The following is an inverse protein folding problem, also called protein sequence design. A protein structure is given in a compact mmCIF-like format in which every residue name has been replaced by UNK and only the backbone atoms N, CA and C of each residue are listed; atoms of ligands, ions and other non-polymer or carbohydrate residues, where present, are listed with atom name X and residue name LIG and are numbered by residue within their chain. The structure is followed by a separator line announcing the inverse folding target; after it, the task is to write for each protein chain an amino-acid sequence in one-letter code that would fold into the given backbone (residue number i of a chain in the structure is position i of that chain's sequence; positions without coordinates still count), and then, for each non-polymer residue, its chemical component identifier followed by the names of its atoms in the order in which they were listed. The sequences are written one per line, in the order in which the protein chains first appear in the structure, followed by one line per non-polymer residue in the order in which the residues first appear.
data_IF_744700537479
#
_entry.id   IF_744700537479
#
_cell.length_a   1.000
_cell.length_b   1.000
_cell.length_c   1.000
_cell.angle_alpha   90.00
_cell.angle_beta   90.00
_cell.angle_gamma   90.00
#
_symmetry.space_group_name_H-M   'P 1'
#
loop_
_entity.id
_entity.type
_entity.pdbx_description
1 polymer ?
#
# COMPACT_ATOMS: atom_id res chain seq x y z
N UNK A 1 -56.75 -54.31 -0.43
CA UNK A 1 -56.42 -53.91 0.36
C UNK A 1 -55.16 -52.69 -0.27
N UNK A 2 -55.44 -51.79 0.12
CA UNK A 2 -54.46 -50.54 -0.67
C UNK A 2 -53.14 -50.43 -0.40
N UNK A 3 -52.12 -50.64 -0.43
CA UNK A 3 -50.93 -50.07 0.20
C UNK A 3 -50.75 -48.53 -0.62
N UNK A 4 -50.66 -47.63 0.51
CA UNK A 4 -50.30 -46.26 0.35
C UNK A 4 -48.81 -46.31 0.59
N UNK A 5 -48.07 -45.61 -0.81
CA UNK A 5 -46.93 -45.58 -0.90
C UNK A 5 -46.39 -44.01 -0.16
N UNK A 6 -45.59 -44.27 0.85
CA UNK A 6 -45.34 -42.83 1.53
C UNK A 6 -43.81 -42.54 0.71
N UNK A 7 -43.51 -41.93 0.14
CA UNK A 7 -42.65 -40.87 -1.03
C UNK A 7 -41.97 -39.65 0.06
N UNK A 8 -41.02 -40.20 0.97
CA UNK A 8 -40.51 -39.13 1.11
C UNK A 8 -39.41 -38.25 0.98
N UNK A 9 -39.64 -37.00 0.29
CA UNK A 9 -38.90 -36.48 0.20
C UNK A 9 -37.70 -35.79 0.41
N UNK A 10 -36.55 -35.81 0.18
CA UNK A 10 -35.28 -35.50 0.66
C UNK A 10 -35.35 -34.32 0.06
N UNK A 11 -35.79 -33.30 0.49
CA UNK A 11 -34.84 -31.81 0.31
C UNK A 11 -33.61 -31.90 1.04
N UNK A 12 -32.63 -31.64 0.05
CA UNK A 12 -31.47 -31.29 0.11
C UNK A 12 -31.17 -29.91 0.14
N UNK A 13 -30.92 -29.55 1.34
CA UNK A 13 -30.98 -27.86 1.29
C UNK A 13 -29.51 -27.73 1.03
N UNK A 14 -29.86 -27.01 0.09
CA UNK A 14 -28.29 -26.53 -0.65
C UNK A 14 -28.60 -25.17 0.70
N UNK A 15 -27.37 -25.15 1.47
CA UNK A 15 -26.66 -23.93 2.08
C UNK A 15 -26.49 -23.32 1.30
N UNK A 16 -26.69 -22.09 0.98
CA UNK A 16 -26.55 -20.91 0.69
C UNK A 16 -25.09 -20.17 1.49
N UNK A 17 -23.69 -20.69 1.68
CA UNK A 17 -22.95 -19.43 2.30
C UNK A 17 -23.09 -18.68 1.39
N UNK A 18 -23.06 -17.24 1.91
CA UNK A 18 -22.70 -15.82 1.43
C UNK A 18 -21.29 -16.11 0.99
N UNK A 19 -21.12 -15.49 -0.31
CA UNK A 19 -19.81 -15.31 -0.67
C UNK A 19 -19.18 -14.55 -0.06
N UNK A 20 -17.83 -14.99 0.45
CA UNK A 20 -16.74 -14.97 1.40
C UNK A 20 -16.25 -13.58 0.75
N UNK A 21 -16.91 -12.33 0.79
CA UNK A 21 -16.47 -11.03 0.23
C UNK A 21 -15.52 -10.60 0.97
N UNK A 22 -15.07 -10.72 2.20
CA UNK A 22 -13.85 -10.23 2.60
C UNK A 22 -12.76 -10.98 2.05
N UNK A 23 -11.18 -10.10 2.95
CA UNK A 23 -9.85 -10.73 2.29
C UNK A 23 -9.93 -12.33 3.66
N UNK A 24 -9.17 -12.83 2.61
CA UNK A 24 -8.71 -14.59 3.69
C UNK A 24 -8.13 -13.98 4.79
N UNK A 25 -7.60 -14.78 5.58
CA UNK A 25 -6.48 -14.52 7.06
C UNK A 25 -5.33 -14.70 7.05
N UNK A 26 -5.07 -15.48 5.40
CA UNK A 26 -3.80 -15.81 4.59
C UNK A 26 -3.65 -14.48 3.99
N UNK A 27 -4.14 -13.65 3.51
CA UNK A 27 -4.26 -12.25 2.76
C UNK A 27 -3.89 -11.53 3.77
N UNK A 28 -4.45 -11.32 4.60
CA UNK A 28 -4.62 -10.60 5.94
C UNK A 28 -2.76 -10.39 6.86
N UNK A 29 -2.53 -11.66 6.79
CA UNK A 29 -0.64 -12.04 6.94
C UNK A 29 -0.37 -11.92 6.43
N UNK A 30 -0.48 -12.03 5.28
CA UNK A 30 0.71 -11.48 3.84
C UNK A 30 0.63 -9.92 3.57
N UNK A 31 -0.09 -9.43 3.84
CA UNK A 31 -0.14 -7.78 3.61
C UNK A 31 0.05 -7.07 4.97
N UNK A 32 0.06 -7.29 6.18
CA UNK A 32 0.54 -7.11 7.52
C UNK A 32 2.24 -7.50 7.76
N UNK A 33 2.57 -8.94 7.02
CA UNK A 33 4.02 -8.77 7.08
C UNK A 33 4.79 -7.81 6.14
N UNK A 34 3.93 -8.01 5.02
CA UNK A 34 4.81 -6.70 4.02
C UNK A 34 4.81 -5.81 4.12
N UNK A 35 3.59 -4.93 4.71
CA UNK A 35 4.10 -3.36 5.30
C UNK A 35 5.35 -3.66 6.50
N UNK A 36 5.43 -4.14 7.25
CA UNK A 36 6.12 -4.22 8.22
C UNK A 36 7.38 -4.02 8.11
N UNK A 37 7.50 -5.38 6.63
CA UNK A 37 9.01 -5.58 6.62
C UNK A 37 9.54 -3.92 5.67
N UNK A 38 8.50 -3.55 4.92
CA UNK A 38 8.62 -2.05 4.11
C UNK A 38 8.90 -1.20 4.72
N UNK A 39 8.34 -0.62 5.93
CA UNK A 39 8.62 -0.05 7.05
C UNK A 39 9.75 -0.15 7.86
N UNK A 40 10.12 -1.02 8.24
CA UNK A 40 11.57 -1.54 8.68
C UNK A 40 12.52 -1.13 7.62
N UNK A 41 12.37 -1.30 6.44
CA UNK A 41 13.65 -1.17 5.29
C UNK A 41 13.68 0.71 5.21
N UNK A 42 12.76 1.27 5.32
CA UNK A 42 12.26 2.84 5.43
C UNK A 42 13.12 3.46 6.10
N UNK A 43 12.98 2.86 7.13
CA UNK A 43 13.28 3.30 9.00
C UNK A 43 14.68 3.16 9.46
N UNK A 44 15.27 2.04 8.61
CA UNK A 44 16.94 1.39 8.62
C UNK A 44 17.15 2.33 7.60
N UNK A 45 16.72 2.84 6.58
CA UNK A 45 17.36 3.54 5.38
C UNK A 45 18.04 4.68 6.33
N UNK A 46 17.43 5.47 6.72
CA UNK A 46 17.29 6.79 7.19
C UNK A 46 18.04 6.43 8.24
N UNK A 47 17.97 5.83 9.16
CA UNK A 47 18.68 5.94 10.76
C UNK A 47 20.04 6.09 10.76
N UNK A 48 20.80 7.29 11.66
CA UNK A 48 21.97 7.16 11.96
C UNK A 48 22.66 8.44 10.72
N UNK A 49 22.02 8.59 9.81
CA UNK A 49 22.35 9.80 9.14
C UNK A 49 22.72 11.02 9.45
N UNK A 50 24.03 11.60 9.66
CA UNK A 50 24.07 13.14 9.91
C UNK A 50 23.24 13.97 8.76
N UNK A 51 23.33 15.20 9.37
CA UNK A 51 22.05 15.97 8.68
C UNK A 51 22.31 16.50 6.51
N UNK A 52 23.91 16.38 6.87
CA UNK A 52 25.00 16.21 5.40
C UNK A 52 24.62 14.94 4.56
N UNK A 53 24.30 14.12 5.01
CA UNK A 53 23.84 12.70 4.57
C UNK A 53 22.21 12.60 3.76
N UNK A 54 21.65 13.27 5.34
CA UNK A 54 20.12 13.45 4.93
C UNK A 54 19.94 14.49 3.71
N UNK A 55 20.01 15.56 3.38
CA UNK A 55 20.63 16.36 2.44
C UNK A 55 21.03 16.36 0.94
N UNK A 56 22.22 15.58 1.31
CA UNK A 56 22.75 15.02 -0.21
C UNK A 56 21.73 14.63 -1.08
N UNK A 57 21.90 15.41 -2.27
CA UNK A 57 21.73 15.01 -3.89
C UNK A 57 22.77 14.56 -4.75
N UNK A 58 22.38 13.57 -5.14
CA UNK A 58 23.27 13.13 -6.50
C UNK A 58 23.61 14.15 -7.67
N UNK A 59 22.65 14.69 -8.01
CA UNK A 59 22.31 15.76 -8.54
C UNK A 59 21.50 16.90 -8.61
N UNK A 60 20.93 18.23 -8.98
CA UNK A 60 20.37 19.13 -8.60
C UNK A 60 18.84 18.84 -8.82
N UNK A 61 18.18 17.54 -9.99
CA UNK A 61 17.04 17.18 -10.18
C UNK A 61 17.12 15.72 -9.32
N UNK A 62 17.98 15.04 -8.41
CA UNK A 62 17.74 14.37 -7.92
C UNK A 62 16.88 14.47 -6.14
N UNK A 63 16.40 13.61 -5.79
CA UNK A 63 15.74 13.68 -4.34
C UNK A 63 17.08 13.03 -3.53
N UNK A 64 17.24 13.49 -2.27
CA UNK A 64 17.97 12.87 -1.07
C UNK A 64 17.25 11.80 -0.49
N UNK A 65 17.64 11.42 0.63
CA UNK A 65 17.47 10.82 1.57
C UNK A 65 16.01 11.39 2.27
N UNK A 66 15.88 12.47 2.78
CA UNK A 66 15.21 13.55 3.46
C UNK A 66 13.89 13.74 2.38
N UNK A 67 14.07 13.97 1.05
CA UNK A 67 12.96 13.96 0.02
C UNK A 67 12.43 12.90 0.46
N UNK A 68 13.17 11.83 -0.20
CA UNK A 68 12.23 10.28 -0.08
C UNK A 68 11.34 10.18 1.14
N UNK A 69 11.92 10.26 2.02
CA UNK A 69 11.19 9.97 3.10
C UNK A 69 9.58 11.19 3.49
N UNK A 70 9.93 12.17 3.12
CA UNK A 70 8.89 13.39 2.79
C UNK A 70 7.86 13.09 2.41
N UNK A 71 8.22 12.36 0.93
CA UNK A 71 7.04 12.16 -0.03
C UNK A 71 6.50 10.74 0.61
N UNK A 72 7.26 9.68 0.94
CA UNK A 72 6.89 8.70 0.88
C UNK A 72 5.52 8.51 2.37
N UNK A 73 6.10 9.32 3.46
CA UNK A 73 4.80 9.96 4.60
C UNK A 73 3.34 10.50 3.71
N UNK A 74 4.05 11.43 2.69
CA UNK A 74 3.11 12.43 2.35
C UNK A 74 1.83 11.30 1.13
N UNK A 75 2.74 10.69 0.71
CA UNK A 75 1.73 9.55 0.01
C UNK A 75 0.96 8.51 0.43
N UNK A 76 2.17 8.00 1.54
CA UNK A 76 0.87 7.36 2.32
C UNK A 76 -0.26 7.81 2.79
N UNK A 77 -0.49 9.21 3.57
CA UNK A 77 -1.57 9.62 3.76
C UNK A 77 -2.25 9.93 2.77
N UNK A 78 -1.92 10.05 1.54
CA UNK A 78 -2.73 10.41 0.34
C UNK A 78 -3.74 9.48 0.44
N UNK A 79 -2.85 7.86 0.40
CA UNK A 79 -2.93 6.81 -0.35
C UNK A 79 -4.50 6.03 0.48
N UNK A 80 -3.87 6.31 1.77
CA UNK A 80 -4.73 6.14 2.74
C UNK A 80 -6.00 6.27 3.24
N UNK A 81 -5.93 7.64 2.81
CA UNK A 81 -7.36 8.91 2.79
C UNK A 81 -8.37 8.28 1.39
N UNK A 82 -7.79 8.47 0.40
CA UNK A 82 -8.21 7.68 -0.76
C UNK A 82 -9.21 6.31 -0.48
N UNK A 83 -8.20 5.27 -0.09
CA UNK A 83 -8.69 3.81 0.25
C UNK A 83 -9.70 3.88 1.01
N UNK A 84 -9.74 4.61 2.38
CA UNK A 84 -10.58 4.31 3.47
C UNK A 84 -11.67 5.34 2.63
N UNK A 85 -12.37 6.40 2.25
CA UNK A 85 -12.85 6.94 1.51
C UNK A 85 -13.57 6.07 0.54
N UNK A 86 -12.93 5.12 -0.35
CA UNK A 86 -13.39 4.06 -1.24
C UNK A 86 -13.90 3.29 -0.44
N UNK A 87 -14.16 2.63 0.55
CA UNK A 87 -14.51 1.79 1.07
C UNK A 87 -15.38 2.08 1.93
N UNK A 88 -15.39 3.16 2.23
CA UNK A 88 -17.07 3.83 2.88
C UNK A 88 -18.03 4.01 2.21
N UNK A 89 -17.86 3.74 0.73
CA UNK A 89 -18.47 3.96 -0.53
C UNK A 89 -19.33 2.68 -0.77
N UNK A 90 -20.61 2.82 -1.50
CA UNK A 90 -21.44 1.70 -1.87
C UNK A 90 -20.49 1.07 -2.72
N UNK A 91 -20.18 -0.70 -2.58
CA UNK A 91 -19.54 -1.94 -3.06
C UNK A 91 -19.68 -1.46 -4.62
N UNK A 92 -18.58 -1.65 -5.38
CA UNK A 92 -18.95 -1.29 -6.82
C UNK A 92 -17.95 -2.77 -7.66
N UNK A 93 -18.33 -3.80 -7.71
CA UNK A 93 -18.09 -4.92 -7.89
C UNK A 93 -17.66 -5.28 -9.33
N UNK A 94 -18.81 -4.57 -10.07
CA UNK A 94 -18.60 -4.76 -11.53
C UNK A 94 -17.45 -3.65 -11.94
N UNK A 95 -16.79 -3.27 -11.09
CA UNK A 95 -15.32 -2.59 -11.59
C UNK A 95 -14.51 -2.96 -11.79
N UNK A 96 -14.25 -4.63 -10.97
CA UNK A 96 -13.60 -5.75 -11.01
C UNK A 96 -12.70 -6.03 -11.84
N UNK A 97 -13.59 -5.84 -13.51
CA UNK A 97 -13.17 -6.43 -14.51
C UNK A 97 -12.52 -5.13 -14.83
N UNK A 98 -11.93 -4.05 -14.48
CA UNK A 98 -11.34 -3.02 -15.24
C UNK A 98 -9.69 -3.22 -14.45
N UNK A 99 -9.16 -3.59 -13.08
CA UNK A 99 -8.06 -4.34 -12.44
C UNK A 99 -7.65 -5.16 -13.85
N UNK A 100 -6.98 -4.99 -14.20
CA UNK A 100 -5.26 -5.59 -15.33
C UNK A 100 -4.02 -6.42 -14.54
N UNK A 101 -4.12 -6.00 -13.29
CA UNK A 101 -3.05 -6.74 -12.49
C UNK A 101 -3.34 -7.95 -11.17
N UNK A 102 -2.30 -8.65 -11.15
CA UNK A 102 -2.16 -9.34 -9.85
C UNK A 102 -1.79 -8.81 -8.57
N UNK A 103 -2.27 -9.21 -7.64
CA UNK A 103 -1.49 -8.58 -6.07
C UNK A 103 0.27 -8.37 -6.25
N UNK A 104 0.68 -9.48 -6.92
CA UNK A 104 1.85 -9.43 -7.33
C UNK A 104 2.49 -8.86 -8.50
N UNK A 105 1.96 -8.35 -9.41
CA UNK A 105 1.97 -7.23 -10.58
C UNK A 105 2.14 -6.07 -9.82
N UNK A 106 0.87 -6.02 -8.94
CA UNK A 106 0.82 -4.24 -8.55
C UNK A 106 2.10 -4.15 -7.39
N UNK A 107 2.53 -5.14 -6.74
CA UNK A 107 3.81 -4.74 -5.84
C UNK A 107 4.58 -4.80 -6.80
N UNK A 108 5.09 -5.74 -7.82
CA UNK A 108 6.42 -5.92 -8.73
C UNK A 108 6.66 -4.27 -9.36
N UNK A 109 5.44 -3.91 -10.34
CA UNK A 109 5.41 -2.55 -11.06
C UNK A 109 5.89 -1.78 -9.91
N UNK A 110 4.95 -1.69 -8.91
CA UNK A 110 5.02 -0.26 -8.20
C UNK A 110 6.82 0.01 -7.60
N UNK A 111 7.32 -1.10 -7.17
CA UNK A 111 8.84 -1.37 -7.11
C UNK A 111 9.88 -1.00 -7.78
N UNK A 112 9.49 -1.62 -9.39
CA UNK A 112 10.27 -1.06 -10.47
C UNK A 112 10.70 0.36 -10.67
N UNK A 113 12.08 -0.10 -10.25
CA UNK A 113 12.95 1.53 -10.43
C UNK A 113 13.29 1.79 -12.14
N UNK A 114 13.35 0.93 -12.87
CA UNK A 114 13.62 1.06 -14.46
C UNK A 114 13.28 2.27 -15.24
N UNK A 115 11.86 2.06 -14.87
CA UNK A 115 11.79 3.91 -14.51
C UNK A 115 11.25 4.70 -13.94
N UNK A 116 11.60 6.21 -14.45
CA UNK A 116 11.28 7.25 -13.17
C UNK A 116 9.64 7.79 -13.39
N UNK A 117 8.92 7.78 -12.72
CA UNK A 117 7.50 7.96 -12.49
C UNK A 117 7.57 9.89 -12.15
N UNK A 118 7.53 10.48 -12.25
CA UNK A 118 6.95 12.05 -11.90
C UNK A 118 5.55 11.91 -10.65
N UNK A 119 6.49 12.27 -9.63
CA UNK A 119 5.17 13.18 -8.63
C UNK A 119 4.58 14.10 -8.77
N UNK A 120 3.15 13.69 -8.31
CA UNK A 120 2.33 14.87 -8.55
C UNK A 120 2.33 16.29 -7.86
N UNK A 121 2.14 17.21 -8.20
CA UNK A 121 2.81 18.55 -7.55
C UNK A 121 2.64 18.85 -5.97
N UNK A 122 1.48 18.30 -5.64
CA UNK A 122 1.06 18.49 -4.27
C UNK A 122 1.50 17.18 -3.55
N UNK A 123 2.43 16.05 -4.51
CA UNK A 123 3.22 14.90 -3.59
C UNK A 123 4.69 15.06 -3.38
N UNK A 124 5.04 16.26 -4.29
CA UNK A 124 6.30 16.11 -4.14
C UNK A 124 7.42 16.78 -3.05
N UNK A 125 8.62 16.41 -2.27
CA UNK A 125 8.74 16.67 -0.86
C UNK A 125 8.83 18.11 -1.05
N UNK A 126 8.56 19.03 -1.77
CA UNK A 126 9.26 20.57 -1.55
C UNK A 126 7.68 21.53 -1.09
N UNK A 127 6.43 20.12 -1.40
CA UNK A 127 4.87 20.35 -1.74
C UNK A 127 4.60 20.19 0.01
N UNK A 128 5.40 19.34 0.80
CA UNK A 128 4.57 18.39 1.60
C UNK A 128 4.53 19.16 2.89
N UNK A 129 4.05 19.12 3.99
CA UNK A 129 3.51 19.86 5.10
C UNK A 129 4.68 19.59 6.23
N UNK A 130 5.68 18.61 5.47
CA UNK A 130 6.63 18.01 6.61
C UNK A 130 8.00 19.15 6.87
N UNK A 131 7.70 19.80 7.75
CA UNK A 131 9.25 20.97 7.48
C UNK A 131 10.67 19.63 8.22
N UNK A 132 10.93 18.72 8.77
CA UNK A 132 11.90 18.08 9.00
C UNK A 132 11.72 16.37 8.91
N UNK A 133 12.79 15.50 8.82
CA UNK A 133 13.13 14.36 8.72
C UNK A 133 12.11 13.74 10.16
N UNK A 134 12.42 14.36 10.88
CA UNK A 134 11.72 13.73 12.48
C UNK A 134 9.82 14.06 12.11
N UNK A 135 9.45 15.12 11.56
CA UNK A 135 7.83 15.62 11.32
C UNK A 135 7.27 14.13 9.81
N UNK A 136 7.84 13.79 9.26
CA UNK A 136 8.30 12.91 8.17
C UNK A 136 7.81 11.65 8.75
N UNK A 137 9.06 10.96 9.41
CA UNK A 137 9.49 9.80 10.17
C UNK A 137 8.73 9.15 11.09
N UNK A 138 7.52 10.12 12.02
CA UNK A 138 6.56 10.19 12.60
C UNK A 138 5.35 9.71 12.55
N UNK A 139 5.10 10.88 11.25
CA UNK A 139 3.86 10.99 10.38
C UNK A 139 4.03 9.90 9.72
N UNK A 140 4.86 8.88 9.49
CA UNK A 140 4.96 8.05 8.57
C UNK A 140 4.44 6.64 9.26
N UNK A 141 5.17 6.31 11.07
CA UNK A 141 5.35 5.62 11.64
C UNK A 141 3.99 5.01 11.86
N UNK A 142 3.37 6.25 12.49
CA UNK A 142 1.86 6.06 12.50
C UNK A 142 0.66 6.08 12.04
N UNK A 143 0.99 6.14 10.70
CA UNK A 143 -0.06 6.30 9.60
C UNK A 143 0.30 4.41 9.33
N UNK A 144 1.38 4.42 9.33
CA UNK A 144 1.77 2.75 8.98
C UNK A 144 1.13 1.74 10.34
N UNK A 145 1.65 2.02 11.33
CA UNK A 145 1.14 1.19 12.47
C UNK A 145 -0.59 1.20 12.42
N UNK A 146 -1.60 2.12 12.46
CA UNK A 146 -2.59 2.21 11.93
C UNK A 146 -3.01 1.31 10.62
N UNK A 147 -2.25 1.39 9.61
CA UNK A 147 -2.96 0.80 8.60
C UNK A 147 -2.42 -1.04 9.06
N UNK A 148 -1.42 -1.49 9.21
CA UNK A 148 -1.65 -2.66 10.08
C UNK A 148 -1.96 -3.07 10.47
N UNK A 149 -2.48 -2.76 11.72
CA UNK A 149 -3.87 -2.72 12.54
C UNK A 149 -4.87 -3.13 12.14
N UNK A 150 -5.11 -1.88 11.00
CA UNK A 150 -6.57 -1.76 10.16
C UNK A 150 -6.80 -3.12 9.39
N UNK A 151 -5.29 -3.65 8.52
CA UNK A 151 -5.49 -5.01 7.45
C UNK A 151 -5.41 -6.02 8.59
N UNK A 152 -4.81 -5.93 9.84
CA UNK A 152 -5.25 -7.28 10.54
C UNK A 152 -6.54 -7.53 11.23
N UNK A 153 -7.46 -6.64 11.48
CA UNK A 153 -8.31 -6.59 12.18
C UNK A 153 -9.76 -6.43 11.20
N UNK A 154 -9.37 -5.69 10.00
CA UNK A 154 -10.69 -5.54 9.23
C UNK A 154 -11.61 -6.99 8.79
N UNK A 155 -13.05 -6.77 8.40
CA UNK A 155 -13.77 -7.51 7.91
C UNK A 155 -14.06 -7.12 6.87
N UNK A 156 -13.82 -5.91 6.36
CA UNK A 156 -14.57 -4.68 4.85
C UNK A 156 -14.11 -5.66 3.95
N UNK A 157 -15.20 -5.50 3.20
CA UNK A 157 -15.05 -6.18 1.91
C UNK A 157 -14.00 -5.08 1.19
N UNK A 158 -13.00 -5.49 1.09
CA UNK A 158 -11.81 -5.02 -0.07
C UNK A 158 -11.70 -5.21 -1.52
N UNK A 159 -12.06 -6.12 -0.90
CA UNK A 159 -12.14 -7.08 -3.10
C UNK A 159 -13.13 -6.13 -4.03
N UNK A 160 -14.05 -6.16 -3.64
CA UNK A 160 -15.75 -5.03 -3.92
C UNK A 160 -15.43 -4.10 -4.00
N UNK A 161 -14.53 -3.34 -3.35
CA UNK A 161 -14.47 -1.44 -3.18
C UNK A 161 -12.92 -1.11 -4.27
N UNK A 162 -13.43 -1.06 -5.28
CA UNK A 162 -12.46 -0.61 -6.50
C UNK A 162 -12.58 1.26 -6.93
N UNK A 163 -10.80 1.50 -6.68
CA UNK A 163 -10.74 3.05 -6.79
C UNK A 163 -9.72 2.46 -8.32
N UNK A 164 -10.18 4.37 -8.99
CA UNK A 164 -9.54 4.40 -10.11
C UNK A 164 -9.01 5.71 -9.89
N UNK A 165 -7.50 5.10 -10.36
CA UNK A 165 -6.21 6.43 -10.20
C UNK A 165 -5.47 6.16 -11.75
N UNK A 166 -4.63 7.44 -12.06
CA UNK A 166 -3.99 7.57 -13.03
C UNK A 166 -3.55 6.57 -13.45
N UNK A 167 -3.38 5.92 -12.56
CA UNK A 167 -1.76 4.60 -13.27
C UNK A 167 -2.62 3.18 -13.53
N UNK A 168 -4.26 3.28 -13.15
CA UNK A 168 -4.99 1.90 -13.06
C UNK A 168 -5.89 1.97 -12.38
N UNK A 169 -6.41 0.92 -12.25
CA UNK A 169 -7.69 0.66 -11.47
C UNK A 169 -7.39 -0.99 -10.46
N UNK A 170 -7.53 -0.53 -9.18
CA UNK A 170 -7.14 -1.35 -8.54
C UNK A 170 -8.55 -1.66 -6.91
N UNK A 171 -8.20 -2.62 -6.59
CA UNK A 171 -9.47 -2.88 -5.38
C UNK A 171 -8.61 -2.26 -3.93
N UNK A 172 -9.45 -1.78 -2.97
CA UNK A 172 -8.97 -1.50 -1.45
C UNK A 172 -7.70 -2.15 -1.17
N UNK A 173 -7.97 -3.89 -1.29
CA UNK A 173 -6.64 -4.94 -1.08
C UNK A 173 -5.51 -4.22 -1.54
N UNK A 174 -5.78 -4.10 -2.78
CA UNK A 174 -4.65 -4.00 -3.64
C UNK A 174 -3.87 -2.70 -3.68
N UNK A 175 -5.02 -1.43 -3.13
CA UNK A 175 -4.31 0.07 -2.63
C UNK A 175 -3.19 -0.50 -1.48
N UNK A 176 -3.31 -1.52 -0.20
CA UNK A 176 -2.77 -1.19 0.68
C UNK A 176 -1.68 -2.37 0.24
N UNK A 177 -1.60 -3.12 -0.72
CA UNK A 177 -0.60 -3.26 -1.43
C UNK A 177 0.42 -2.31 -1.75
N UNK A 178 -0.02 -1.69 -2.31
CA UNK A 178 0.58 -0.49 -3.09
C UNK A 178 1.46 0.50 -2.25
N UNK A 179 0.27 0.67 -1.56
CA UNK A 179 1.01 1.91 -0.14
C UNK A 179 2.66 0.74 -0.03
N UNK A 180 2.65 -0.31 0.42
CA UNK A 180 3.78 -0.95 0.65
C UNK A 180 4.70 -0.96 0.26
N UNK A 181 5.00 -1.47 -1.63
CA UNK A 181 5.57 -1.18 -2.58
C UNK A 181 6.24 0.17 -3.15
N UNK A 182 5.08 0.95 -2.56
CA UNK A 182 5.71 2.31 -3.27
C UNK A 182 6.63 3.12 -2.03
N UNK A 183 6.51 2.37 -0.82
CA UNK A 183 7.27 2.76 -0.13
C UNK A 183 8.67 2.12 0.16
N UNK A 184 8.73 0.65 -0.56
CA UNK A 184 10.09 -0.27 -1.09
C UNK A 184 10.45 0.78 -2.03
N UNK A 185 10.27 1.24 -3.07
CA UNK A 185 10.42 1.48 -4.05
C UNK A 185 11.45 3.09 -4.11
N UNK A 186 10.83 3.90 -2.60
CA UNK A 186 11.59 5.00 -2.52
C UNK A 186 12.55 4.54 -1.65
N UNK A 187 12.84 3.57 -0.37
CA UNK A 187 13.59 2.79 0.17
C UNK A 187 14.79 2.81 -0.85
N UNK A 188 14.36 1.86 -1.77
CA UNK A 188 15.30 1.47 -2.74
C UNK A 188 16.53 2.71 -3.50
N UNK A 189 15.59 4.10 -3.51
CA UNK A 189 15.89 5.07 -4.69
C UNK A 189 16.60 5.90 -3.45
N UNK A 190 16.39 6.18 -1.74
CA UNK A 190 17.44 5.94 -0.73
C UNK A 190 18.47 5.32 -0.82
N UNK A 191 18.68 4.11 -0.79
CA UNK A 191 19.74 3.32 -1.19
C UNK A 191 20.99 3.47 -2.16
N UNK A 192 20.36 3.35 -2.86
CA UNK A 192 21.15 4.41 -4.02
C UNK A 192 21.33 5.33 -3.92
N UNK A 193 20.90 6.88 -3.16
CA UNK A 193 21.26 8.32 -2.61
C UNK A 193 22.91 7.45 -1.85
N UNK A 194 22.59 6.96 -1.38
CA UNK A 194 24.17 6.18 -0.15
C UNK A 194 24.93 5.60 -0.89
N UNK A 195 24.36 4.89 -2.04
CA UNK A 195 25.50 4.50 -2.48
C UNK A 195 26.44 5.24 -3.54
N UNK A 196 25.98 6.37 -3.67
CA UNK A 196 26.72 7.36 -4.53
C UNK A 196 28.36 7.97 -4.11
N UNK A 197 29.03 7.75 -4.84
CA UNK A 197 30.52 8.05 -4.64
C UNK A 197 30.79 9.19 -4.05
N UNK A 198 30.06 10.34 -3.95
CA UNK A 198 30.37 11.52 -3.64
C UNK A 198 29.29 11.86 -2.01
N UNK A 199 28.65 10.92 -1.69
CA UNK A 199 27.71 10.80 -0.63
C UNK A 199 28.82 10.93 0.33
N UNK A 200 28.13 11.66 1.45
CA UNK A 200 28.99 12.39 2.94
C UNK A 200 29.57 11.13 3.48
N UNK A 201 30.72 11.18 3.90
CA UNK A 201 31.12 10.44 4.69
C UNK A 201 30.92 10.92 6.29
N UNK A 202 31.00 9.95 7.51
CA UNK A 202 30.64 10.76 8.88
C UNK A 202 31.87 11.83 8.81
#
# INVERSE_FOLDING_TARGET
MKKLLLCVGIIAGLSFMPPDTGISKKEKKSAAKFLKETEKGVLDAVKGLSDAQLKFKPAPDRWSVEDCMKHIAAVEMALWQMTDGTIKQTANPEKRSDIKMTDEQVMKNIEDRSHKLKAPPSLEPQNTSFKSLDEAVNAFKESRGKLIDYIKNTDADLRNHVAILPVGSFDCYQMILFMGAHSNRHMQQMLEVKADANFPKE
#
